data_IF_933714668795
#
_entry.id   IF_933714668795
#
_cell.length_a   1.000
_cell.length_b   1.000
_cell.length_c   1.000
_cell.angle_alpha   90.00
_cell.angle_beta   90.00
_cell.angle_gamma   90.00
#
_symmetry.space_group_name_H-M   'P 1'
#
loop_
_entity.id
_entity.type
_entity.pdbx_description
1 polymer ?
#
# COMPACT_ATOMS: atom_id res chain seq x y z
N UNK A 1 49.10 -16.79 -11.42
CA UNK A 1 48.03 -16.00 -12.45
C UNK A 1 46.76 -16.41 -12.07
N UNK A 2 46.40 -17.55 -11.59
CA UNK A 2 45.35 -18.33 -11.78
C UNK A 2 44.92 -17.75 -10.06
N UNK A 3 45.93 -17.81 -8.63
CA UNK A 3 45.12 -16.93 -7.25
C UNK A 3 44.93 -15.85 -7.41
N UNK A 4 45.81 -14.50 -8.32
CA UNK A 4 45.57 -13.07 -8.75
C UNK A 4 44.20 -13.09 -9.25
N UNK A 5 43.61 -13.86 -10.01
CA UNK A 5 42.14 -13.80 -10.71
C UNK A 5 40.97 -14.40 -9.29
N UNK A 6 41.00 -15.32 -8.74
CA UNK A 6 40.71 -15.79 -7.67
C UNK A 6 40.48 -14.42 -6.75
N UNK A 7 41.48 -13.68 -6.42
CA UNK A 7 41.26 -12.49 -5.41
C UNK A 7 40.27 -11.87 -6.15
N UNK A 8 40.66 -10.82 -7.36
CA UNK A 8 39.78 -10.22 -8.05
C UNK A 8 38.42 -10.76 -8.07
N UNK A 9 37.99 -11.97 -8.57
CA UNK A 9 36.45 -11.79 -8.42
C UNK A 9 36.29 -12.22 -6.79
N UNK A 10 36.43 -12.79 -5.73
CA UNK A 10 36.60 -12.13 -4.19
C UNK A 10 36.13 -10.78 -4.09
N UNK A 11 37.27 -10.35 -4.60
CA UNK A 11 37.14 -8.42 -4.33
C UNK A 11 35.58 -7.68 -4.44
N UNK A 12 35.46 -8.24 -6.04
CA UNK A 12 34.13 -7.63 -6.88
C UNK A 12 32.83 -8.12 -6.15
N UNK A 13 32.89 -9.51 -5.86
CA UNK A 13 31.88 -9.78 -5.31
C UNK A 13 31.76 -9.33 -3.74
N UNK A 14 32.56 -8.79 -2.53
CA UNK A 14 32.43 -8.13 -1.65
C UNK A 14 32.28 -6.62 -1.75
N UNK A 15 32.49 -5.93 -2.78
CA UNK A 15 33.01 -4.51 -3.29
C UNK A 15 31.20 -4.32 -3.17
N UNK A 16 30.63 -5.35 -4.42
CA UNK A 16 29.16 -5.03 -4.76
C UNK A 16 27.92 -5.32 -3.66
N UNK A 17 28.19 -6.33 -2.62
CA UNK A 17 27.57 -5.91 -1.36
C UNK A 17 27.56 -4.96 -0.30
N UNK A 18 28.73 -4.13 -0.76
CA UNK A 18 29.15 -2.77 -0.16
C UNK A 18 28.02 -1.45 -0.52
N UNK A 19 28.15 -1.22 -2.06
CA UNK A 19 27.62 -0.82 -2.58
C UNK A 19 26.14 -0.49 -2.83
N UNK A 20 25.16 -1.60 -2.88
CA UNK A 20 23.41 -2.27 -2.99
C UNK A 20 23.29 -1.34 -1.86
N UNK A 21 23.87 -1.04 -0.79
CA UNK A 21 23.32 -0.21 0.47
C UNK A 21 23.00 0.87 0.63
N UNK A 22 23.25 1.82 -0.41
CA UNK A 22 23.04 3.40 -0.09
C UNK A 22 21.80 3.70 -1.62
N UNK A 23 20.85 3.92 -1.12
CA UNK A 23 19.65 4.49 -1.52
C UNK A 23 18.19 4.29 -0.09
N UNK A 24 18.89 5.11 0.66
CA UNK A 24 17.78 6.00 1.71
C UNK A 24 17.72 7.03 0.91
N UNK A 25 16.22 7.08 0.33
CA UNK A 25 15.58 8.48 0.24
C UNK A 25 15.10 8.77 1.00
N UNK A 26 15.72 10.32 1.28
CA UNK A 26 14.91 10.86 1.91
C UNK A 26 13.73 11.38 2.05
N UNK A 27 13.02 10.45 3.13
CA UNK A 27 11.81 10.94 3.25
C UNK A 27 11.45 11.77 4.68
N UNK A 28 11.05 13.03 4.37
CA UNK A 28 10.79 14.23 5.60
C UNK A 28 10.98 13.80 6.97
N UNK A 29 12.33 14.45 7.90
CA UNK A 29 12.32 14.65 8.81
C UNK A 29 10.82 15.27 9.43
N UNK A 30 9.50 15.22 9.82
CA UNK A 30 9.24 15.76 11.33
C UNK A 30 9.74 16.22 12.16
N UNK A 31 10.99 17.32 11.86
CA UNK A 31 11.29 17.71 13.18
C UNK A 31 10.39 17.87 14.71
N UNK A 32 10.07 17.46 15.45
CA UNK A 32 8.82 18.10 16.81
C UNK A 32 9.68 19.47 17.26
N UNK A 33 8.90 20.59 16.45
CA UNK A 33 9.08 21.85 16.66
C UNK A 33 9.33 22.50 17.68
N UNK A 34 8.23 22.40 18.30
CA UNK A 34 7.91 22.50 19.96
C UNK A 34 7.45 21.04 21.06
N UNK A 35 8.01 21.24 22.28
CA UNK A 35 7.68 20.58 23.42
C UNK A 35 7.57 21.41 24.45
N UNK A 36 6.28 21.43 24.76
CA UNK A 36 5.97 22.51 26.31
C UNK A 36 5.10 21.40 27.05
N UNK A 37 6.67 20.66 28.03
CA UNK A 37 5.71 20.79 29.52
C UNK A 37 6.94 20.85 30.31
N UNK A 38 6.62 21.58 31.77
CA UNK A 38 7.53 21.89 32.58
C UNK A 38 8.23 20.35 33.08
N UNK A 39 9.05 20.46 33.68
CA UNK A 39 9.67 19.13 34.19
C UNK A 39 11.40 19.12 33.82
N UNK A 40 12.35 20.01 34.33
CA UNK A 40 13.79 19.65 34.52
C UNK A 40 14.87 18.23 34.04
N UNK A 41 15.18 18.21 32.97
CA UNK A 41 16.54 18.24 32.37
C UNK A 41 17.33 16.34 32.76
N UNK A 42 16.54 16.09 33.90
CA UNK A 42 17.36 14.74 33.61
C UNK A 42 16.68 13.13 33.00
N UNK A 43 17.04 12.78 32.62
CA UNK A 43 16.69 11.36 32.23
C UNK A 43 15.18 10.69 32.29
N UNK A 44 14.20 10.03 30.66
CA UNK A 44 13.03 10.32 31.05
C UNK A 44 13.58 8.43 31.73
N UNK A 45 12.83 8.41 32.84
CA UNK A 45 13.15 7.21 33.76
C UNK A 45 12.04 6.25 33.47
N UNK A 46 10.99 6.58 33.04
CA UNK A 46 9.92 5.81 32.68
C UNK A 46 8.59 6.03 31.56
N UNK A 47 8.93 5.45 30.41
CA UNK A 47 7.82 6.13 29.40
C UNK A 47 6.09 5.15 29.80
N UNK A 48 5.54 5.80 30.39
CA UNK A 48 4.13 5.76 30.70
C UNK A 48 3.65 4.97 30.02
N UNK A 49 3.28 5.34 29.13
CA UNK A 49 2.32 4.74 27.90
C UNK A 49 2.94 4.76 26.51
N UNK A 50 3.11 3.75 25.44
CA UNK A 50 2.93 3.51 24.36
C UNK A 50 1.79 3.00 23.20
N UNK A 51 1.63 4.21 22.82
CA UNK A 51 0.21 3.80 22.32
C UNK A 51 0.29 4.23 20.75
N UNK A 52 0.10 3.80 19.64
CA UNK A 52 0.15 4.00 18.16
C UNK A 52 1.80 4.03 18.06
N UNK A 53 2.29 3.01 18.07
CA UNK A 53 3.70 3.50 17.74
C UNK A 53 4.31 2.11 17.93
N UNK A 54 5.03 1.79 16.99
CA UNK A 54 5.89 0.58 16.21
C UNK A 54 7.50 0.78 16.62
N UNK A 55 8.07 0.08 17.25
CA UNK A 55 9.67 -0.45 17.35
C UNK A 55 9.95 -0.83 16.08
N UNK A 56 11.13 0.21 15.29
CA UNK A 56 12.18 0.16 14.42
C UNK A 56 13.19 -0.31 14.43
N UNK A 57 13.93 -0.62 14.15
CA UNK A 57 15.55 -0.49 13.97
C UNK A 57 16.09 0.40 13.56
N UNK A 58 16.30 1.35 14.32
CA UNK A 58 17.43 2.94 14.10
C UNK A 58 18.52 2.83 13.31
N UNK A 59 19.24 3.98 12.85
CA UNK A 59 20.59 4.52 12.50
C UNK A 59 21.57 3.50 13.67
N UNK A 60 22.76 2.56 13.15
CA UNK A 60 23.57 1.92 13.93
C UNK A 60 23.48 0.71 14.79
N UNK A 61 21.99 0.29 14.72
CA UNK A 61 21.67 -0.62 15.36
C UNK A 61 20.65 -0.19 16.87
N UNK A 62 20.23 1.15 16.97
CA UNK A 62 19.86 1.29 18.08
C UNK A 62 18.17 1.52 17.63
N UNK A 63 17.47 1.08 19.12
CA UNK A 63 16.21 0.88 18.82
C UNK A 63 15.63 2.80 18.35
N UNK A 64 15.03 2.84 17.42
CA UNK A 64 14.15 3.38 16.75
C UNK A 64 12.54 3.39 17.30
N UNK A 65 11.71 4.59 17.70
CA UNK A 65 10.62 4.35 17.80
C UNK A 65 10.06 5.14 16.40
N UNK A 66 8.82 5.10 15.99
CA UNK A 66 8.22 5.70 14.73
C UNK A 66 6.79 5.39 15.29
N UNK A 67 5.88 6.23 14.86
CA UNK A 67 3.87 5.95 14.73
C UNK A 67 3.78 5.20 13.79
N UNK A 68 2.61 4.03 14.10
CA UNK A 68 2.53 3.23 13.15
C UNK A 68 1.53 3.76 12.45
N UNK A 69 1.53 2.92 11.14
CA UNK A 69 0.61 3.72 9.83
C UNK A 69 -0.62 4.31 10.55
N UNK A 70 -1.21 4.85 9.40
CA UNK A 70 -2.60 4.72 9.52
C UNK A 70 -3.61 3.74 8.96
N UNK A 71 -4.07 2.80 9.23
CA UNK A 71 -4.95 1.62 8.50
C UNK A 71 -6.17 1.76 8.54
N UNK A 72 -6.70 1.72 6.92
CA UNK A 72 -7.81 1.45 6.96
C UNK A 72 -8.46 0.28 8.00
N UNK A 73 -9.19 1.07 9.09
CA UNK A 73 -10.33 -0.21 9.35
C UNK A 73 -11.40 -0.30 9.49
N UNK A 74 -12.20 -1.35 8.93
CA UNK A 74 -13.91 -1.75 8.60
C UNK A 74 -14.36 -0.83 9.78
N UNK A 75 -15.24 -0.37 9.27
CA UNK A 75 -16.33 0.33 10.13
C UNK A 75 -17.69 -0.28 9.49
N UNK A 76 -18.85 0.19 10.60
CA UNK A 76 -19.94 -0.33 9.54
C UNK A 76 -20.50 -0.01 8.36
N UNK A 77 -20.04 1.10 8.18
CA UNK A 77 -20.11 2.02 6.86
C UNK A 77 -19.15 1.32 5.73
N UNK A 78 -18.28 0.80 6.03
CA UNK A 78 -17.23 0.23 4.95
C UNK A 78 -17.96 -1.11 4.61
N UNK A 79 -18.00 -1.01 2.64
CA UNK A 79 -19.06 -1.51 2.05
C UNK A 79 -17.53 -2.87 1.60
N UNK A 80 -16.05 -2.44 1.43
CA UNK A 80 -15.54 -3.25 0.95
C UNK A 80 -13.98 -2.51 1.04
N UNK A 81 -13.30 -3.40 1.90
CA UNK A 81 -11.67 -3.17 2.27
C UNK A 81 -10.82 -3.96 1.45
N UNK A 82 -10.17 -3.64 0.41
CA UNK A 82 -9.14 -4.40 -0.03
C UNK A 82 -7.81 -3.93 0.61
N UNK A 83 -6.91 -5.00 0.64
CA UNK A 83 -5.54 -4.83 1.24
C UNK A 83 -4.34 -5.82 1.22
N UNK A 84 -3.48 -5.69 1.41
CA UNK A 84 -2.35 -6.51 1.19
C UNK A 84 -1.65 -6.80 2.41
N UNK A 85 -1.74 -6.19 3.46
CA UNK A 85 -1.04 -6.65 5.03
C UNK A 85 -0.35 -7.77 5.25
N UNK A 86 -1.00 -9.10 4.50
CA UNK A 86 -1.12 -10.70 4.66
C UNK A 86 -0.15 -10.50 3.65
N UNK A 87 1.09 -10.40 3.32
CA UNK A 87 1.86 -10.67 2.18
C UNK A 87 1.91 -12.35 2.33
N UNK A 88 1.24 -13.33 1.13
CA UNK A 88 1.98 -14.71 0.95
C UNK A 88 1.34 -14.42 -0.25
N UNK A 89 1.79 -15.23 -1.74
CA UNK A 89 2.38 -15.48 -2.39
C UNK A 89 0.43 -15.84 -2.84
N UNK A 90 -0.30 -14.94 -3.68
CA UNK A 90 -1.26 -14.89 -4.42
C UNK A 90 -2.39 -15.03 -3.21
N UNK A 91 -2.33 -14.52 -1.88
CA UNK A 91 -3.26 -14.28 -1.00
C UNK A 91 -3.80 -12.62 -0.94
N UNK A 92 -4.81 -12.00 -1.05
CA UNK A 92 -5.38 -11.27 -1.14
C UNK A 92 -6.07 -11.06 0.02
N UNK A 93 -6.69 -9.98 1.05
CA UNK A 93 -7.30 -10.06 2.09
C UNK A 93 -8.48 -8.94 1.45
N UNK A 94 -10.27 -9.48 1.28
CA UNK A 94 -11.19 -8.83 1.08
C UNK A 94 -11.85 -8.85 2.19
N UNK A 95 -11.79 -7.83 2.99
CA UNK A 95 -12.05 -7.91 4.46
C UNK A 95 -13.55 -6.64 3.65
N UNK A 96 -14.72 -7.24 4.51
CA UNK A 96 -16.26 -6.44 4.22
C UNK A 96 -16.69 -7.81 3.39
N UNK A 97 -18.22 -8.09 4.37
CA UNK A 97 -18.28 -9.31 4.38
C UNK A 97 -19.40 -9.80 2.91
N UNK A 98 -19.72 -8.30 2.29
CA UNK A 98 -20.27 -8.18 0.99
C UNK A 98 -20.01 -8.75 -0.69
N UNK A 99 -18.57 -8.85 -0.33
CA UNK A 99 -18.22 -9.30 -1.42
C UNK A 99 -17.15 -10.35 -1.28
N UNK A 100 -16.77 -11.53 -2.57
CA UNK A 100 -15.76 -12.67 -2.65
C UNK A 100 -15.21 -12.34 -4.11
N UNK A 101 -14.26 -12.74 -4.04
CA UNK A 101 -12.75 -12.75 -4.50
C UNK A 101 -12.90 -14.02 -5.74
N UNK A 102 -12.92 -13.38 -7.06
CA UNK A 102 -13.40 -14.24 -8.08
C UNK A 102 -11.91 -14.73 -8.74
N UNK A 103 -11.22 -13.86 -8.76
CA UNK A 103 -10.12 -13.91 -9.71
C UNK A 103 -8.79 -12.90 -9.20
N UNK A 104 -7.57 -12.93 -8.74
CA UNK A 104 -6.47 -12.44 -8.68
C UNK A 104 -5.41 -13.03 -9.70
N UNK A 105 -5.14 -11.98 -10.11
CA UNK A 105 -3.69 -12.00 -11.04
C UNK A 105 -2.64 -10.89 -10.64
N UNK A 106 -1.94 -10.87 -8.97
CA UNK A 106 -1.14 -9.74 -9.02
C UNK A 106 -0.24 -10.33 -7.90
N UNK A 107 0.95 -9.32 -7.69
CA UNK A 107 2.05 -9.91 -6.51
C UNK A 107 1.65 -8.58 -5.74
N UNK A 108 1.68 -9.41 -4.24
CA UNK A 108 1.58 -9.21 -2.68
C UNK A 108 3.52 -8.71 -2.09
N UNK A 109 3.32 -7.53 -1.99
CA UNK A 109 5.16 -7.83 -1.06
C UNK A 109 5.27 -6.14 -0.64
N UNK A 110 6.18 -6.89 0.29
CA UNK A 110 6.51 -6.18 1.68
C UNK A 110 7.11 -4.99 1.55
N UNK A 111 7.60 -4.96 0.15
CA UNK A 111 9.35 -4.42 -0.23
C UNK A 111 8.99 -3.27 -0.90
N UNK A 112 7.53 -2.83 -1.46
CA UNK A 112 7.21 -1.91 -2.44
C UNK A 112 5.92 -1.53 -1.71
N UNK A 113 5.92 -1.19 -0.17
CA UNK A 113 5.13 -0.64 0.58
C UNK A 113 5.02 1.00 1.11
N UNK A 114 4.25 1.74 0.71
CA UNK A 114 4.32 3.20 1.17
C UNK A 114 3.53 3.18 2.72
N UNK A 115 2.76 2.53 2.88
CA UNK A 115 1.97 2.78 4.09
C UNK A 115 1.14 1.01 4.49
N UNK A 116 1.48 0.63 5.85
CA UNK A 116 0.33 -0.56 6.15
C UNK A 116 1.62 -1.56 6.07
N UNK A 117 0.83 -2.96 6.18
CA UNK A 117 2.47 -4.31 6.20
C UNK A 117 2.55 -4.89 5.06
N UNK A 118 1.81 -4.19 3.81
CA UNK A 118 2.35 -4.61 2.62
C UNK A 118 1.62 -3.99 1.08
N UNK A 119 2.06 -3.77 0.26
CA UNK A 119 1.34 -3.22 -0.83
C UNK A 119 0.99 -4.37 -2.25
N UNK A 120 0.80 -3.74 -3.64
CA UNK A 120 0.53 -5.02 -4.29
C UNK A 120 1.15 -4.53 -5.50
N UNK A 121 1.87 -5.17 -6.54
CA UNK A 121 2.63 -4.78 -7.83
C UNK A 121 1.02 -5.71 -9.05
N UNK A 122 0.59 -5.07 -9.97
CA UNK A 122 0.36 -5.23 -11.58
C UNK A 122 1.31 -5.83 -12.39
N UNK A 123 1.63 -6.54 -12.44
CA UNK A 123 3.16 -6.34 -13.53
C UNK A 123 2.81 -6.81 -14.92
N UNK A 124 1.44 -7.06 -15.40
CA UNK A 124 1.08 -7.42 -16.54
C UNK A 124 -0.24 -6.51 -17.05
N UNK A 125 -0.48 -6.43 -18.82
CA UNK A 125 -1.12 -5.67 -18.97
C UNK A 125 -3.13 -6.13 -18.69
N UNK A 126 -2.70 -7.68 -18.06
CA UNK A 126 -4.25 -7.90 -18.06
C UNK A 126 -4.14 -8.43 -16.15
N UNK A 127 -3.11 -7.83 -15.67
CA UNK A 127 -3.17 -8.45 -14.41
C UNK A 127 -4.22 -7.67 -13.57
N UNK A 128 -5.16 -8.22 -12.85
CA UNK A 128 -6.48 -7.79 -12.36
C UNK A 128 -6.78 -8.41 -10.82
N UNK A 129 -7.85 -7.65 -10.16
CA UNK A 129 -8.64 -8.16 -9.27
C UNK A 129 -10.27 -8.53 -9.69
N UNK A 130 -10.28 -9.19 -9.92
CA UNK A 130 -12.38 -9.18 -9.77
C UNK A 130 -12.99 -9.70 -8.79
N UNK A 131 -13.85 -9.30 -8.02
CA UNK A 131 -14.65 -9.26 -7.28
C UNK A 131 -16.18 -9.81 -7.55
N UNK A 132 -16.41 -10.41 -6.87
CA UNK A 132 -18.52 -10.84 -6.95
C UNK A 132 -18.71 -10.06 -6.05
N UNK A 133 -20.01 -8.89 -6.19
CA UNK A 133 -20.65 -8.57 -5.18
C UNK A 133 -22.04 -9.76 -4.75
N UNK A 134 -21.96 -10.33 -3.34
CA UNK A 134 -23.06 -11.01 -2.70
C UNK A 134 -24.09 -9.75 -2.80
N UNK A 135 -25.26 -10.36 -2.57
CA UNK A 135 -26.67 -10.28 -2.39
C UNK A 135 -26.76 -9.21 -1.10
N UNK A 136 -26.06 -8.84 -0.25
CA UNK A 136 -26.17 -7.61 0.84
C UNK A 136 -25.27 -6.75 -0.29
N UNK A 137 -24.70 -6.62 -1.00
CA UNK A 137 -23.87 -5.84 -1.20
C UNK A 137 -24.48 -4.82 -1.72
N UNK A 138 -24.20 -3.32 -1.82
CA UNK A 138 -24.45 -2.05 -2.20
C UNK A 138 -24.14 -1.76 -4.30
N UNK A 139 -23.45 -2.98 -4.00
CA UNK A 139 -22.92 -3.18 -6.05
C UNK A 139 -23.58 -4.28 -6.28
N UNK A 140 -24.58 -4.92 -5.50
CA UNK A 140 -25.25 -6.00 -6.14
C UNK A 140 -26.35 -6.00 -7.84
N UNK A 141 -26.49 -6.12 -8.28
CA UNK A 141 -27.39 -6.16 -9.44
C UNK A 141 -28.86 -5.72 -8.84
N UNK A 142 -29.63 -4.77 -9.25
CA UNK A 142 -30.57 -4.76 -9.23
C UNK A 142 -30.97 -3.60 -7.47
N UNK A 143 -29.92 -3.49 -7.47
CA UNK A 143 -29.90 -2.59 -6.17
C UNK A 143 -30.09 -1.27 -6.57
N UNK A 144 -30.74 -0.11 -5.60
CA UNK A 144 -30.62 1.27 -6.43
C UNK A 144 -29.05 1.77 -5.47
N UNK A 145 -28.09 2.36 -6.69
CA UNK A 145 -26.87 2.66 -5.87
C UNK A 145 -26.97 4.30 -5.38
N UNK A 146 -26.79 3.88 -4.06
CA UNK A 146 -26.35 5.29 -3.12
C UNK A 146 -25.46 5.96 -3.26
N UNK A 147 -25.06 7.21 -2.61
CA UNK A 147 -23.70 8.13 -2.77
C UNK A 147 -23.11 7.04 -1.99
N UNK A 148 -21.46 7.04 -2.38
CA UNK A 148 -20.54 6.19 -1.79
C UNK A 148 -19.23 7.43 -1.77
N UNK A 149 -18.07 6.73 -1.03
CA UNK A 149 -16.75 7.46 -1.70
C UNK A 149 -15.91 6.00 -1.62
N UNK A 150 -15.04 6.42 -2.44
CA UNK A 150 -13.71 5.57 -3.05
C UNK A 150 -12.56 5.87 -2.37
N UNK A 151 -11.71 5.28 -1.66
CA UNK A 151 -9.88 5.61 -1.33
C UNK A 151 -9.60 4.56 -1.59
N UNK A 152 -8.38 4.90 -2.32
CA UNK A 152 -7.54 3.98 -2.58
C UNK A 152 -5.87 5.04 -2.72
N UNK A 153 -4.24 4.33 -2.58
CA UNK A 153 -3.42 4.60 -3.20
C UNK A 153 -2.68 3.96 -4.20
N UNK A 154 -2.16 4.89 -5.30
CA UNK A 154 -1.99 4.35 -6.64
C UNK A 154 -1.15 4.68 -6.46
N UNK A 155 0.64 4.22 -7.00
CA UNK A 155 1.81 4.15 -7.82
C UNK A 155 2.02 3.97 -8.81
N UNK A 156 1.60 4.86 -9.99
CA UNK A 156 1.90 4.50 -11.34
C UNK A 156 3.49 4.74 -11.60
N UNK A 157 4.02 3.52 -12.56
CA UNK A 157 6.00 3.71 -12.67
C UNK A 157 5.69 5.01 -13.82
N UNK A 158 4.39 4.22 -14.86
CA UNK A 158 4.32 5.25 -16.38
C UNK A 158 2.69 6.18 -15.80
N UNK A 159 2.65 7.47 -16.52
CA UNK A 159 1.29 7.36 -16.89
C UNK A 159 1.32 8.25 -17.95
N UNK A 160 0.77 7.90 -19.04
CA UNK A 160 -0.06 8.53 -20.12
C UNK A 160 -1.33 9.48 -20.17
N UNK A 161 -1.40 10.27 -20.86
CA UNK A 161 -2.17 11.47 -20.70
C UNK A 161 -3.33 10.88 -21.68
N UNK A 162 -4.43 10.95 -20.43
CA UNK A 162 -6.28 10.09 -20.78
C UNK A 162 -5.53 8.63 -20.02
N UNK A 163 -5.21 8.33 -19.23
CA UNK A 163 -4.97 7.02 -19.09
C UNK A 163 -6.18 6.65 -17.90
N UNK A 164 -7.11 5.78 -18.25
CA UNK A 164 -8.47 5.36 -17.06
C UNK A 164 -8.12 5.40 -15.80
N UNK A 165 -8.29 5.70 -14.72
CA UNK A 165 -8.12 5.60 -13.47
C UNK A 165 -8.96 4.62 -12.71
N UNK A 166 -10.28 5.35 -12.89
CA UNK A 166 -11.45 4.74 -12.81
C UNK A 166 -12.53 4.68 -13.67
N UNK A 167 -13.53 3.65 -13.52
CA UNK A 167 -14.19 3.67 -14.90
C UNK A 167 -15.77 3.04 -13.86
N UNK A 168 -16.68 3.44 -13.73
CA UNK A 168 -17.96 2.92 -13.69
C UNK A 168 -18.64 2.79 -15.07
N UNK A 169 -18.93 1.72 -15.75
CA UNK A 169 -19.77 1.34 -16.71
C UNK A 169 -21.13 0.89 -15.92
N UNK A 170 -21.89 1.54 -15.71
CA UNK A 170 -23.58 0.84 -15.71
C UNK A 170 -24.10 0.50 -16.88
N UNK A 171 -24.37 -1.28 -17.22
CA UNK A 171 -25.51 -1.48 -18.08
C UNK A 171 -26.72 -0.61 -18.34
N UNK A 172 -26.71 0.70 -17.91
CA UNK A 172 -27.92 1.52 -18.21
C UNK A 172 -27.35 1.95 -19.83
N UNK A 173 -28.68 1.14 -20.70
CA UNK A 173 -28.54 1.88 -21.73
C UNK A 173 -28.85 2.96 -21.97
N UNK A 174 -28.82 4.27 -22.63
CA UNK A 174 -29.38 5.46 -23.24
C UNK A 174 -29.71 5.13 -24.38
N UNK A 175 -31.16 5.66 -24.38
CA UNK A 175 -31.68 5.10 -25.79
C UNK A 175 -31.04 5.33 -26.99
N UNK A 176 -29.97 5.82 -27.50
CA UNK A 176 -28.97 5.89 -28.37
C UNK A 176 -27.86 4.68 -28.04
N UNK A 177 -28.24 3.71 -27.11
CA UNK A 177 -27.07 2.30 -27.53
C UNK A 177 -26.19 2.45 -26.48
N UNK A 178 -25.72 3.96 -26.40
CA UNK A 178 -24.64 3.97 -25.13
C UNK A 178 -24.83 3.13 -23.56
N UNK A 179 -23.69 2.67 -23.15
CA UNK A 179 -23.67 2.44 -22.06
C UNK A 179 -22.91 3.92 -21.20
N UNK A 180 -23.94 4.16 -20.27
CA UNK A 180 -23.80 5.16 -19.14
C UNK A 180 -23.35 5.03 -18.02
N UNK A 181 -21.96 6.30 -17.75
CA UNK A 181 -21.19 5.57 -16.80
C UNK A 181 -20.51 6.67 -16.42
N UNK A 182 -19.83 7.21 -15.56
CA UNK A 182 -18.22 8.37 -15.04
C UNK A 182 -16.95 7.39 -15.69
N UNK A 183 -16.31 7.76 -15.87
CA UNK A 183 -14.59 8.09 -15.94
C UNK A 183 -13.62 8.85 -15.57
N UNK A 184 -12.60 8.45 -14.73
CA UNK A 184 -11.48 9.55 -14.26
C UNK A 184 -10.48 8.77 -14.92
N UNK A 185 -9.52 9.97 -15.84
CA UNK A 185 -8.58 10.07 -16.56
C UNK A 185 -7.34 10.48 -15.43
N UNK A 186 -6.30 10.80 -15.90
CA UNK A 186 -5.32 11.11 -15.46
C UNK A 186 -5.09 12.12 -16.31
N UNK A 187 -4.52 12.97 -15.97
CA UNK A 187 -4.66 14.53 -16.49
C UNK A 187 -2.70 14.61 -17.06
#
# INVERSE_FOLDING_TARGET
MKKIIFLFVVLFFILNQIFLRADDAFIGFGAIKERSWGGIVRDWPSIFKMSDVVKVRGPRGMLGIRLSDNFPEVKDNTELLLHFDQVSFGRIMVDGSSYSLKYSDVYPSINIKVMGDGACAFQHIGSRIELTPREVAQFYPGKKLGSFTLSFYLYPTMLFDGETVISMLAPSIRFDNQLTGFKLYFK
#
